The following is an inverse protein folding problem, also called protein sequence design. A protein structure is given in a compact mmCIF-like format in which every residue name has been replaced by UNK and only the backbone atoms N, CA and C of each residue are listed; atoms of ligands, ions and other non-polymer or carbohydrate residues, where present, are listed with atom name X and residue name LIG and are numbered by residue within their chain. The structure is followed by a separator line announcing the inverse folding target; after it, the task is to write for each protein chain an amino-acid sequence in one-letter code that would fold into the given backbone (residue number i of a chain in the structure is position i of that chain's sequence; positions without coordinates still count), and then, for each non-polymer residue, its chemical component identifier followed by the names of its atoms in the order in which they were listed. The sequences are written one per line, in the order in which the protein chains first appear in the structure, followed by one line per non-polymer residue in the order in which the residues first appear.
data_IF_005297385402
#
_entry.id   IF_005297385402
#
_cell.length_a   1.000
_cell.length_b   1.000
_cell.length_c   1.000
_cell.angle_alpha   90.00
_cell.angle_beta   90.00
_cell.angle_gamma   90.00
#
_symmetry.space_group_name_H-M   'P 1'
#
loop_
_entity.id
_entity.type
_entity.pdbx_description
1 polymer ?
#
# COMPACT_ATOMS: atom_id res chain seq x y z
N UNK A 1 -25.51 -7.49 -20.61
CA UNK A 1 -23.87 -6.53 -20.54
C UNK A 1 -24.00 -5.38 -21.94
N UNK A 2 -24.44 -4.14 -21.40
CA UNK A 2 -24.44 -3.36 -22.60
C UNK A 2 -23.71 -2.58 -23.26
N UNK A 3 -23.03 -3.14 -23.94
CA UNK A 3 -22.15 -2.52 -24.97
C UNK A 3 -22.92 -1.30 -26.14
N UNK A 4 -23.10 -0.50 -25.42
CA UNK A 4 -23.85 0.77 -26.15
C UNK A 4 -23.02 1.80 -26.25
N UNK A 5 -22.03 2.40 -27.61
CA UNK A 5 -21.12 3.66 -27.41
C UNK A 5 -21.85 4.97 -26.00
N UNK A 6 -22.16 4.45 -24.94
CA UNK A 6 -22.19 5.85 -24.44
C UNK A 6 -21.15 6.94 -23.94
N UNK A 7 -21.77 7.55 -24.85
CA UNK A 7 -20.78 9.38 -24.57
C UNK A 7 -20.46 9.65 -23.10
N UNK A 8 -19.33 9.37 -22.56
CA UNK A 8 -18.71 9.33 -21.33
C UNK A 8 -19.55 10.72 -20.68
N UNK A 9 -19.87 10.50 -19.50
CA UNK A 9 -20.48 11.70 -18.40
C UNK A 9 -19.44 12.78 -18.32
N UNK A 10 -19.85 14.01 -18.24
CA UNK A 10 -18.40 15.03 -17.65
C UNK A 10 -18.03 14.56 -16.55
N UNK A 11 -17.03 14.73 -16.48
CA UNK A 11 -15.90 14.14 -14.77
C UNK A 11 -14.76 13.95 -14.92
N UNK A 12 -13.98 13.21 -13.88
CA UNK A 12 -13.10 12.81 -13.52
C UNK A 12 -13.04 11.20 -13.56
N UNK A 13 -12.61 10.25 -14.10
CA UNK A 13 -12.44 8.99 -14.54
C UNK A 13 -10.59 8.59 -14.14
N UNK A 14 -10.52 7.85 -13.07
CA UNK A 14 -9.43 7.52 -12.73
C UNK A 14 -9.14 6.42 -13.19
N UNK A 15 -7.82 5.74 -14.30
CA UNK A 15 -7.95 4.73 -15.23
C UNK A 15 -6.59 3.67 -14.55
N UNK A 16 -6.49 2.66 -14.48
CA UNK A 16 -5.33 2.20 -14.32
C UNK A 16 -4.82 1.55 -15.06
N UNK A 17 -3.74 1.30 -15.40
CA UNK A 17 -2.70 1.12 -16.22
C UNK A 17 -1.97 0.30 -16.21
N UNK A 18 -1.65 -0.88 -16.98
CA UNK A 18 -0.54 -2.07 -16.77
C UNK A 18 0.84 -1.55 -15.90
N UNK A 19 1.33 -2.92 -14.78
CA UNK A 19 2.19 -2.80 -14.44
C UNK A 19 3.77 -3.00 -15.14
N UNK A 20 3.67 -3.96 -15.94
CA UNK A 20 4.99 -4.18 -16.65
C UNK A 20 3.51 -4.59 -18.03
N UNK A 21 3.04 -5.92 -18.44
CA UNK A 21 2.20 -6.47 -19.35
C UNK A 21 1.19 -5.40 -20.11
N UNK A 22 1.36 -5.25 -21.02
CA UNK A 22 0.04 -4.62 -21.55
C UNK A 22 -0.79 -4.81 -21.57
N UNK A 23 -1.67 -6.64 -21.55
CA UNK A 23 -2.03 -6.54 -22.09
C UNK A 23 -3.21 -7.28 -20.53
N UNK A 24 -2.34 -6.96 -19.43
CA UNK A 24 -3.11 -6.62 -18.02
C UNK A 24 -4.27 -5.32 -18.50
N UNK A 25 -4.21 -4.49 -19.38
CA UNK A 25 -5.04 -3.20 -19.76
C UNK A 25 -6.93 -3.73 -19.17
N UNK A 26 -7.27 -3.33 -19.03
CA UNK A 26 -8.73 -3.65 -19.38
C UNK A 26 -9.28 -3.12 -20.17
N UNK A 27 -10.53 -3.69 -20.96
CA UNK A 27 -11.38 -3.09 -22.34
C UNK A 27 -12.01 -2.33 -21.59
N UNK A 28 -12.49 -1.96 -20.39
CA UNK A 28 -13.54 -1.03 -20.10
C UNK A 28 -12.30 0.89 -20.03
N UNK A 29 -10.79 0.10 -19.58
CA UNK A 29 -9.80 0.94 -19.63
C UNK A 29 -9.91 1.69 -21.08
N UNK A 30 -9.43 0.72 -22.11
CA UNK A 30 -9.13 1.42 -23.87
C UNK A 30 -10.10 2.15 -23.97
N UNK A 31 -11.88 1.56 -23.86
CA UNK A 31 -13.02 2.25 -24.14
C UNK A 31 -12.80 3.64 -24.05
N UNK A 32 -12.84 3.76 -22.02
CA UNK A 32 -12.58 5.17 -21.63
C UNK A 32 -11.44 6.29 -22.48
N UNK A 33 -10.21 5.71 -22.11
CA UNK A 33 -8.76 6.11 -22.93
C UNK A 33 -9.18 6.91 -24.29
N UNK A 34 -9.83 6.24 -25.05
CA UNK A 34 -10.39 6.38 -26.55
C UNK A 34 -11.49 7.38 -26.54
N UNK A 35 -12.32 7.69 -25.44
CA UNK A 35 -13.87 8.55 -26.02
C UNK A 35 -13.51 9.38 -24.68
N UNK A 36 -12.74 9.56 -23.48
CA UNK A 36 -12.54 11.03 -22.93
C UNK A 36 -12.14 11.97 -23.84
N UNK A 37 -12.22 13.10 -23.48
CA UNK A 37 -11.72 14.93 -24.18
C UNK A 37 -10.09 14.86 -23.71
N UNK A 38 -10.20 14.80 -22.83
CA UNK A 38 -8.54 14.97 -22.49
C UNK A 38 -7.73 13.86 -21.61
N UNK A 39 -6.51 13.25 -21.48
CA UNK A 39 -6.15 12.55 -20.60
C UNK A 39 -4.35 13.41 -19.53
N UNK A 40 -4.94 13.39 -18.61
CA UNK A 40 -3.55 13.99 -17.81
C UNK A 40 -3.00 12.45 -17.12
N UNK A 41 -1.42 12.54 -17.56
CA UNK A 41 -0.51 11.77 -16.58
C UNK A 41 0.60 12.25 -16.66
N UNK A 42 1.41 11.26 -15.28
CA UNK A 42 2.32 11.92 -14.73
C UNK A 42 3.73 12.60 -15.78
N UNK A 43 3.77 11.14 -16.31
CA UNK A 43 4.81 11.50 -17.95
C UNK A 43 3.95 11.02 -19.13
N UNK A 44 3.70 11.80 -19.86
CA UNK A 44 3.96 11.69 -21.44
C UNK A 44 4.20 10.64 -22.17
N UNK A 45 5.66 10.60 -21.99
CA UNK A 45 5.91 10.18 -22.74
C UNK A 45 6.02 8.24 -22.38
N UNK A 46 5.78 8.02 -21.06
CA UNK A 46 5.25 6.39 -20.70
C UNK A 46 3.84 6.61 -21.40
N UNK A 47 3.00 7.47 -20.79
CA UNK A 47 1.56 6.70 -21.12
C UNK A 47 1.50 7.00 -22.56
N UNK A 48 2.62 7.55 -23.56
CA UNK A 48 1.96 7.53 -25.01
C UNK A 48 2.41 6.11 -25.67
N UNK A 49 3.47 5.36 -24.90
CA UNK A 49 4.17 4.10 -25.24
C UNK A 49 2.66 3.24 -25.02
N UNK A 50 2.06 3.34 -24.27
CA UNK A 50 0.68 2.29 -24.15
C UNK A 50 -0.19 2.80 -24.99
N UNK A 51 -0.95 3.78 -25.21
CA UNK A 51 -1.69 4.51 -26.01
C UNK A 51 -1.37 4.07 -27.09
N UNK A 52 -0.31 4.52 -27.57
CA UNK A 52 0.15 3.75 -28.43
C UNK A 52 0.14 2.14 -29.23
N UNK A 53 0.55 0.97 -28.15
CA UNK A 53 -0.02 -0.28 -28.40
C UNK A 53 -1.53 -0.60 -28.58
N UNK A 54 -2.31 0.03 -28.24
CA UNK A 54 -3.91 0.19 -27.95
C UNK A 54 -4.35 1.07 -29.39
N UNK A 55 -3.58 1.77 -30.44
CA UNK A 55 -3.68 2.86 -31.33
C UNK A 55 -5.12 4.09 -30.69
N UNK A 56 -4.68 4.41 -29.56
CA UNK A 56 -5.23 5.43 -28.81
C UNK A 56 -4.68 6.82 -29.33
N UNK A 57 -5.30 7.39 -29.98
CA UNK A 57 -4.83 8.67 -30.82
C UNK A 57 -5.14 9.43 -29.82
N UNK A 58 -4.96 10.24 -28.68
CA UNK A 58 -5.34 11.24 -27.92
C UNK A 58 -4.38 12.30 -27.18
N UNK A 59 -4.33 13.68 -26.81
CA UNK A 59 -3.65 15.07 -26.55
C UNK A 59 -3.98 14.46 -25.10
N UNK A 60 -1.92 14.08 -24.55
CA UNK A 60 -1.72 13.64 -23.53
C UNK A 60 -1.28 15.38 -23.06
N UNK A 61 -1.72 15.76 -21.57
CA UNK A 61 -1.58 16.67 -20.86
C UNK A 61 -0.78 15.94 -18.90
N UNK A 62 0.87 17.10 -18.87
CA UNK A 62 0.92 16.40 -17.89
C UNK A 62 0.24 17.02 -16.26
N UNK A 63 0.18 16.22 -15.42
CA UNK A 63 -0.61 16.27 -14.14
C UNK A 63 0.39 15.37 -13.00
N UNK A 64 1.27 16.03 -12.42
CA UNK A 64 2.04 15.45 -11.62
C UNK A 64 2.25 16.54 -10.03
N UNK A 65 2.68 16.04 -8.86
CA UNK A 65 2.76 17.20 -7.40
C UNK A 65 2.73 18.37 -7.68
N UNK A 66 4.39 18.69 -8.82
CA UNK A 66 5.10 19.65 -8.90
C UNK A 66 3.77 20.87 -9.55
N UNK A 67 3.24 20.62 -10.61
CA UNK A 67 2.49 21.18 -11.24
C UNK A 67 1.12 20.96 -10.39
N UNK A 68 0.87 20.13 -10.07
CA UNK A 68 -0.88 20.46 -9.22
C UNK A 68 -1.81 21.15 -9.24
N UNK A 69 -1.06 22.01 -8.89
CA UNK A 69 -1.62 23.69 -7.89
C UNK A 69 -1.97 24.26 -8.81
N UNK A 70 -1.25 24.45 -10.11
CA UNK A 70 -1.70 25.25 -11.43
C UNK A 70 -2.57 24.58 -12.15
N UNK A 71 -2.61 23.13 -12.07
CA UNK A 71 -3.49 22.21 -13.47
C UNK A 71 -4.83 22.07 -12.61
N UNK A 72 -4.85 21.55 -11.10
CA UNK A 72 -5.86 21.34 -10.69
C UNK A 72 -7.61 22.52 -11.03
N UNK A 73 -6.68 23.68 -10.93
CA UNK A 73 -8.27 24.58 -11.39
C UNK A 73 -9.12 24.61 -12.62
N UNK A 74 -7.55 23.96 -13.80
CA UNK A 74 -7.75 24.22 -15.19
C UNK A 74 -8.70 22.85 -15.17
N UNK A 75 -8.47 21.65 -14.58
CA UNK A 75 -9.54 20.83 -15.23
C UNK A 75 -10.35 20.83 -13.94
N UNK A 76 -10.77 21.33 -13.18
CA UNK A 76 -12.16 21.61 -12.81
C UNK A 76 -13.33 22.30 -13.17
N UNK A 77 -12.36 23.43 -13.92
CA UNK A 77 -13.20 24.16 -14.68
C UNK A 77 -13.69 23.54 -16.35
N UNK A 78 -12.88 22.45 -16.46
CA UNK A 78 -13.29 22.23 -17.85
C UNK A 78 -14.16 20.93 -17.47
N UNK A 79 -14.41 19.95 -16.68
CA UNK A 79 -15.14 19.81 -16.24
C UNK A 79 -16.86 19.82 -15.81
N UNK A 80 -16.36 21.51 -14.82
CA UNK A 80 -17.60 21.87 -15.04
C UNK A 80 -18.09 22.68 -16.33
N UNK A 81 -17.43 22.55 -17.37
CA UNK A 81 -17.54 23.13 -18.66
C UNK A 81 -18.25 21.97 -19.62
N UNK A 82 -18.63 20.67 -19.43
CA UNK A 82 -19.09 19.58 -19.64
C UNK A 82 -18.44 18.62 -20.05
N UNK A 83 -16.92 18.80 -19.82
CA UNK A 83 -15.52 18.14 -20.36
C UNK A 83 -15.58 15.90 -19.78
N UNK A 84 -15.24 15.35 -20.05
CA UNK A 84 -14.85 14.25 -19.12
C UNK A 84 -12.94 14.16 -19.79
N UNK A 85 -12.77 13.80 -18.80
CA UNK A 85 -11.04 13.85 -18.38
C UNK A 85 -10.56 12.72 -17.91
N UNK A 86 -9.53 11.69 -18.04
CA UNK A 86 -8.89 10.79 -17.96
C UNK A 86 -7.73 11.03 -16.89
N UNK A 87 -7.42 10.62 -15.93
CA UNK A 87 -6.20 10.83 -14.92
C UNK A 87 -6.03 9.28 -14.95
N UNK A 88 -4.45 9.36 -15.03
CA UNK A 88 -4.00 8.05 -15.39
C UNK A 88 -2.09 8.23 -14.30
N UNK A 89 -1.51 7.09 -14.25
CA UNK A 89 -0.08 7.32 -13.71
C UNK A 89 0.31 6.38 -15.06
N UNK A 90 1.94 6.26 -14.25
CA UNK A 90 2.96 5.72 -15.51
C UNK A 90 2.68 3.85 -15.45
N UNK A 91 2.01 3.23 -14.14
CA UNK A 91 1.47 1.96 -14.15
C UNK A 91 0.41 2.01 -13.25
N UNK A 92 -0.26 0.86 -12.92
CA UNK A 92 -1.14 0.72 -12.42
C UNK A 92 -2.09 1.48 -11.52
N UNK A 93 -2.54 2.08 -10.54
CA UNK A 93 -3.82 2.26 -10.65
C UNK A 93 -2.92 3.74 -9.67
N UNK A 94 -3.87 4.99 -10.33
CA UNK A 94 -3.30 6.44 -10.02
C UNK A 94 -3.69 6.72 -8.32
N UNK A 95 -2.97 7.84 -7.72
CA UNK A 95 -3.60 7.91 -6.44
C UNK A 95 -3.02 7.11 -5.47
N UNK A 96 -2.53 5.88 -5.67
CA UNK A 96 -1.82 5.00 -5.25
C UNK A 96 -0.14 5.24 -4.82
N UNK A 97 0.27 5.73 -4.22
CA UNK A 97 1.72 6.48 -4.11
C UNK A 97 1.91 7.21 -5.51
N UNK A 98 1.01 7.54 -6.13
CA UNK A 98 0.55 8.37 -7.49
C UNK A 98 0.34 9.88 -6.70
N UNK A 99 0.64 10.62 -8.07
CA UNK A 99 -0.19 12.46 -7.64
C UNK A 99 -1.73 12.00 -8.72
N UNK A 100 -3.06 12.63 -7.13
CA UNK A 100 -3.98 12.53 -7.71
C UNK A 100 -5.62 13.23 -6.42
N UNK A 101 -4.74 12.28 -5.16
CA UNK A 101 -5.57 12.94 -4.29
C UNK A 101 -6.02 14.27 -3.97
N UNK A 102 -5.06 15.39 -4.32
CA UNK A 102 -5.85 16.36 -3.98
C UNK A 102 -7.11 16.89 -4.97
N UNK A 103 -6.47 16.62 -6.29
CA UNK A 103 -7.46 16.57 -7.40
C UNK A 103 -8.88 16.16 -7.20
N UNK A 104 -9.07 14.85 -6.79
CA UNK A 104 -10.25 13.99 -6.31
C UNK A 104 -11.20 14.87 -5.17
N UNK A 105 -10.38 15.11 -4.08
CA UNK A 105 -10.89 15.62 -3.05
C UNK A 105 -11.99 17.16 -3.52
N UNK A 106 -10.61 18.22 -4.61
CA UNK A 106 -11.59 19.30 -4.57
C UNK A 106 -12.48 19.02 -5.56
N UNK A 107 -12.44 17.84 -6.43
CA UNK A 107 -14.19 17.91 -7.15
C UNK A 107 -14.33 17.17 -6.42
N UNK A 108 -14.73 16.31 -5.42
CA UNK A 108 -15.48 16.25 -4.17
C UNK A 108 -16.01 17.36 -3.35
N UNK A 109 -15.25 17.81 -2.92
CA UNK A 109 -15.90 19.24 -2.54
C UNK A 109 -17.06 20.61 -3.59
N UNK A 110 -16.45 19.65 -4.35
CA UNK A 110 -17.42 20.74 -5.77
C UNK A 110 -18.52 20.18 -6.30
N UNK A 111 -19.37 19.14 -5.45
CA UNK A 111 -20.11 18.06 -6.31
C UNK A 111 -19.66 17.40 -7.83
N UNK A 112 -18.91 17.02 -8.25
CA UNK A 112 -18.38 17.35 -9.75
C UNK A 112 -18.09 15.37 -9.81
N UNK A 113 -18.35 14.89 -10.27
CA UNK A 113 -18.61 13.34 -10.91
C UNK A 113 -16.84 12.82 -11.03
N UNK A 114 -16.83 11.93 -9.93
CA UNK A 114 -15.66 10.87 -10.48
C UNK A 114 -15.79 9.93 -10.03
N UNK A 115 -15.69 9.16 -10.84
CA UNK A 115 -15.41 7.41 -11.09
C UNK A 115 -14.03 6.96 -11.38
N UNK A 116 -14.00 5.37 -10.98
CA UNK A 116 -12.91 4.75 -11.07
C UNK A 116 -13.14 3.46 -12.37
N UNK A 117 -12.15 3.74 -12.95
CA UNK A 117 -12.11 2.52 -14.00
C UNK A 117 -10.79 1.12 -13.22
N UNK A 118 -11.51 0.56 -12.71
CA UNK A 118 -10.22 -0.82 -12.01
C UNK A 118 -9.63 -1.52 -13.25
N UNK A 119 -8.77 -1.67 -12.60
CA UNK A 119 -7.43 -2.59 -12.84
C UNK A 119 -6.80 -3.03 -11.99
N UNK A 120 -5.24 -3.02 -12.55
CA UNK A 120 -4.17 -3.72 -11.91
C UNK A 120 -3.52 -2.73 -11.23
N UNK A 121 -3.45 -3.13 -9.85
CA UNK A 121 -2.56 -2.44 -8.65
C UNK A 121 -1.17 -3.56 -8.08
N UNK A 122 -0.13 -2.82 -9.00
CA UNK A 122 0.87 -3.55 -7.70
C UNK A 122 1.08 -4.35 -6.60
N UNK A 123 0.22 -3.40 -5.15
CA UNK A 123 0.31 -3.67 -3.72
C UNK A 123 -0.26 -5.21 -3.79
N UNK A 124 -1.53 -5.27 -4.41
CA UNK A 124 -2.85 -6.03 -4.34
C UNK A 124 -2.07 -7.10 -5.15
N UNK A 125 -1.52 -7.24 -6.19
CA UNK A 125 -0.94 -8.62 -6.96
C UNK A 125 0.49 -8.70 -6.13
N UNK A 126 1.40 -7.99 -5.43
CA UNK A 126 1.95 -8.60 -4.63
C UNK A 126 1.31 -9.61 -3.29
N UNK A 127 0.60 -8.97 -2.85
CA UNK A 127 -0.18 -9.91 -2.13
C UNK A 127 -0.63 -10.54 -2.46
N UNK A 128 -1.24 -11.00 -3.38
CA UNK A 128 -1.86 -12.38 -4.18
C UNK A 128 -0.50 -13.44 -4.35
N UNK A 129 0.41 -13.31 -5.05
CA UNK A 129 1.77 -13.40 -4.90
C UNK A 129 2.41 -14.24 -3.81
N UNK A 130 2.38 -13.53 -2.94
CA UNK A 130 3.04 -13.73 -1.66
C UNK A 130 2.87 -14.87 -0.72
N UNK A 131 1.79 -15.26 -1.00
CA UNK A 131 1.63 -16.38 -0.15
C UNK A 131 1.21 -16.34 1.33
N UNK A 132 1.19 -14.91 1.58
CA UNK A 132 1.04 -14.53 3.14
C UNK A 132 -0.67 -14.06 3.14
N UNK A 133 -1.10 -13.96 4.68
CA UNK A 133 -2.24 -14.03 4.80
C UNK A 133 -2.53 -12.50 4.36
N UNK A 134 -4.06 -12.79 3.51
CA UNK A 134 -4.82 -11.57 2.71
C UNK A 134 -5.63 -10.45 3.17
N UNK A 135 -6.21 -11.24 4.68
CA UNK A 135 -7.41 -10.48 4.87
C UNK A 135 -7.29 -9.19 5.77
N UNK A 136 -6.15 -9.01 5.82
CA UNK A 136 -6.06 -7.96 7.25
C UNK A 136 -4.07 -7.36 6.35
N UNK A 137 -4.31 -6.28 6.22
CA UNK A 137 -3.00 -5.73 5.26
C UNK A 137 -2.79 -3.99 5.33
N UNK A 138 -1.59 -4.05 5.55
CA UNK A 138 -1.72 -2.10 5.69
C UNK A 138 -0.25 -1.77 4.47
N UNK A 139 -0.65 -0.98 3.98
CA UNK A 139 0.33 -0.57 2.78
C UNK A 139 1.02 0.95 3.23
N UNK A 140 2.11 0.55 3.16
CA UNK A 140 3.25 2.12 3.37
C UNK A 140 3.81 2.76 2.16
N UNK A 141 3.19 2.53 0.97
CA UNK A 141 3.91 3.22 0.33
C UNK A 141 5.76 2.74 -0.12
N UNK A 142 6.43 4.05 -0.50
CA UNK A 142 8.14 3.93 -0.52
C UNK A 142 8.09 4.42 1.08
N UNK A 143 9.14 3.60 1.74
CA UNK A 143 9.61 3.99 2.93
C UNK A 143 10.31 5.41 2.70
N UNK A 144 10.98 6.16 4.33
CA UNK A 144 11.57 7.51 3.98
C UNK A 144 13.33 6.86 3.52
N UNK A 145 13.82 7.69 2.59
CA UNK A 145 14.89 7.45 2.03
C UNK A 145 15.75 8.09 3.52
N UNK A 146 15.51 8.58 4.22
CA UNK A 146 16.77 9.24 5.67
C UNK A 146 16.55 8.12 6.68
N UNK A 147 17.75 7.93 7.21
CA UNK A 147 17.60 6.62 8.30
C UNK A 147 16.44 6.51 9.54
N UNK A 148 16.66 7.52 10.16
CA UNK A 148 15.70 8.07 11.30
C UNK A 148 14.14 8.46 10.92
N UNK A 149 13.78 8.74 10.25
CA UNK A 149 12.34 8.67 9.77
C UNK A 149 12.09 7.25 9.05
N UNK A 150 12.98 6.67 8.63
CA UNK A 150 12.53 5.40 8.14
C UNK A 150 12.82 4.49 8.93
N UNK A 151 13.17 4.39 10.47
CA UNK A 151 13.39 3.86 11.08
C UNK A 151 12.24 3.64 12.11
N UNK A 152 11.55 5.28 12.58
CA UNK A 152 10.38 5.87 13.36
C UNK A 152 9.19 5.14 12.54
N UNK A 153 9.27 5.22 11.26
CA UNK A 153 8.56 4.92 10.99
C UNK A 153 7.90 2.97 10.84
N UNK A 154 9.39 2.29 10.91
CA UNK A 154 9.04 1.33 11.24
C UNK A 154 8.64 0.45 12.86
N UNK A 155 9.40 1.31 13.86
CA UNK A 155 8.70 1.22 15.10
C UNK A 155 7.17 0.78 15.23
N UNK A 156 6.84 2.55 14.46
CA UNK A 156 4.93 2.80 14.91
C UNK A 156 4.00 1.44 14.01
N UNK A 157 4.90 0.70 12.79
CA UNK A 157 3.81 -0.51 12.63
C UNK A 157 4.36 -1.67 13.14
N UNK A 158 5.44 -2.09 14.41
CA UNK A 158 6.15 -2.87 14.53
C UNK A 158 4.86 -3.66 15.19
N UNK A 159 3.94 -2.69 16.14
CA UNK A 159 2.84 -3.64 17.02
C UNK A 159 1.37 -4.46 15.72
N UNK A 160 1.95 -3.88 14.48
CA UNK A 160 0.53 -3.83 13.78
C UNK A 160 0.36 -5.87 13.37
N UNK A 161 -0.67 -6.22 13.80
CA UNK A 161 -0.67 -7.17 13.96
C UNK A 161 -1.75 -8.01 12.48
N UNK A 162 -0.99 -7.93 10.86
CA UNK A 162 -1.06 -7.70 9.59
C UNK A 162 0.13 -7.56 8.73
N UNK A 163 -0.63 -8.04 7.39
CA UNK A 163 0.20 -7.72 6.43
C UNK A 163 0.68 -6.48 6.24
N UNK A 164 1.64 -6.61 5.66
CA UNK A 164 2.59 -5.16 5.71
C UNK A 164 2.59 -5.02 4.21
N UNK A 165 2.49 -4.02 3.24
CA UNK A 165 2.79 -3.75 1.68
C UNK A 165 3.89 -2.96 1.41
N UNK A 166 5.30 -2.75 1.02
CA UNK A 166 5.97 -1.60 1.15
C UNK A 166 6.28 -1.62 -0.57
N UNK A 167 7.07 -0.55 -1.46
CA UNK A 167 7.46 -0.33 -2.39
C UNK A 167 8.83 -0.14 -2.40
N UNK A 168 9.69 -1.03 -3.12
CA UNK A 168 10.90 -0.82 -3.13
C UNK A 168 11.62 -0.27 -3.85
N UNK A 169 13.14 -0.08 -4.15
CA UNK A 169 13.71 -0.36 -5.19
C UNK A 169 15.23 -0.95 -4.81
N UNK A 170 15.42 -1.66 -6.32
CA UNK A 170 16.44 -2.55 -6.41
C UNK A 170 17.81 -2.08 -5.23
N UNK A 171 18.23 -0.37 -5.48
CA UNK A 171 19.14 0.31 -4.90
C UNK A 171 19.16 0.39 -3.55
N UNK A 172 17.89 0.46 -2.52
CA UNK A 172 17.80 0.41 -1.53
C UNK A 172 17.03 -0.96 -1.17
N UNK A 173 16.94 -1.78 -1.60
CA UNK A 173 16.59 -3.16 -1.19
C UNK A 173 17.52 -3.94 0.44
N UNK A 174 18.47 -3.77 0.03
CA UNK A 174 19.71 -4.31 1.02
C UNK A 174 19.77 -3.83 2.15
N UNK A 175 19.16 -2.32 2.32
CA UNK A 175 19.05 -1.29 3.75
C UNK A 175 17.98 -1.37 4.20
N UNK A 176 16.95 -1.74 3.11
CA UNK A 176 15.37 -1.77 4.05
C UNK A 176 15.39 -3.14 4.46
N UNK A 177 16.10 -4.40 3.61
CA UNK A 177 15.83 -5.66 4.68
C UNK A 177 16.79 -5.18 6.18
N UNK A 178 17.98 -5.06 5.75
CA UNK A 178 18.60 -4.70 7.29
C UNK A 178 18.05 -4.04 8.42
N UNK A 179 17.20 -2.72 8.03
CA UNK A 179 16.29 -1.99 9.23
C UNK A 179 15.03 -3.07 9.16
N UNK A 180 14.32 -3.60 8.67
CA UNK A 180 13.37 -4.82 8.77
C UNK A 180 13.62 -5.89 9.92
N UNK A 181 15.00 -6.70 9.73
CA UNK A 181 15.56 -7.32 10.23
C UNK A 181 15.25 -6.54 11.85
N UNK A 182 16.19 -5.23 11.73
CA UNK A 182 17.19 -4.63 13.54
C UNK A 182 15.58 -4.57 14.00
N UNK A 183 14.38 -3.90 13.10
CA UNK A 183 13.56 -3.02 14.25
C UNK A 183 12.37 -4.44 14.26
N UNK A 184 11.70 -5.02 13.07
CA UNK A 184 11.03 -5.81 13.42
C UNK A 184 11.12 -7.24 13.39
N UNK A 185 12.43 -7.81 13.74
CA UNK A 185 12.84 -9.06 13.93
C UNK A 185 12.49 -10.10 12.12
N UNK A 186 12.95 -11.17 12.76
CA UNK A 186 12.74 -12.10 11.68
C UNK A 186 12.07 -12.96 11.08
N UNK A 187 10.59 -12.10 9.98
CA UNK A 187 9.51 -12.47 10.04
C UNK A 187 9.64 -13.18 8.70
N UNK A 188 8.25 -13.41 8.39
CA UNK A 188 7.65 -14.34 7.14
C UNK A 188 7.99 -12.91 6.11
N UNK A 189 8.69 -13.10 4.95
CA UNK A 189 8.64 -11.81 3.76
C UNK A 189 8.41 -12.73 2.47
N UNK A 190 8.02 -12.14 1.09
CA UNK A 190 7.96 -12.08 0.06
C UNK A 190 8.66 -10.79 -0.44
N UNK A 191 9.52 -10.98 -1.46
CA UNK A 191 9.97 -10.10 -2.42
C UNK A 191 9.78 -10.30 -3.74
N UNK A 192 8.56 -9.27 -4.09
CA UNK A 192 7.98 -9.69 -5.58
C UNK A 192 8.43 -8.55 -6.30
N UNK A 193 9.38 -9.52 -7.34
CA UNK A 193 9.79 -8.74 -8.18
C UNK A 193 9.91 -8.17 -9.68
N UNK A 194 9.59 -7.40 -10.64
CA UNK A 194 9.44 -7.17 -11.96
C UNK A 194 7.73 -7.80 -11.93
N UNK A 195 7.27 -7.88 -11.70
CA UNK A 195 5.64 -8.51 -11.82
C UNK A 195 4.98 -7.82 -13.40
N UNK A 196 4.08 -9.47 -13.34
CA UNK A 196 4.15 -9.39 -14.75
C UNK A 196 5.21 -8.80 -16.13
N UNK A 197 5.91 -9.07 -15.66
CA UNK A 197 7.35 -8.80 -17.05
C UNK A 197 7.91 -9.86 -16.85
N UNK A 198 8.85 -9.77 -17.78
CA UNK A 198 9.50 -11.25 -18.86
C UNK A 198 10.65 -11.89 -17.45
N UNK A 199 10.72 -11.01 -16.33
CA UNK A 199 11.45 -11.28 -15.23
C UNK A 199 11.17 -11.48 -14.00
N UNK A 200 9.92 -11.93 -14.05
CA UNK A 200 9.26 -11.56 -12.63
C UNK A 200 9.99 -12.55 -11.78
N UNK A 201 9.91 -12.54 -10.51
CA UNK A 201 10.54 -13.35 -9.43
C UNK A 201 10.17 -12.88 -8.03
N UNK A 202 9.19 -13.97 -7.93
CA UNK A 202 9.23 -13.99 -6.03
C UNK A 202 9.81 -14.54 -5.43
N UNK A 203 10.31 -14.11 -4.39
CA UNK A 203 11.35 -14.58 -3.30
C UNK A 203 10.93 -14.93 -2.01
N UNK A 204 10.76 -16.09 -1.11
CA UNK A 204 9.95 -16.06 -0.18
C UNK A 204 10.79 -17.08 1.23
N UNK A 205 10.31 -16.20 2.14
CA UNK A 205 11.39 -17.43 3.21
C UNK A 205 11.09 -16.39 4.42
N UNK A 206 11.97 -16.42 5.95
CA UNK A 206 12.12 -15.38 6.50
C UNK A 206 13.10 -14.65 6.04
N UNK A 207 13.16 -13.52 6.84
CA UNK A 207 14.06 -12.02 6.48
C UNK A 207 15.23 -12.56 6.19
N UNK A 208 15.70 -13.29 7.25
CA UNK A 208 17.39 -13.05 7.53
C UNK A 208 17.97 -14.05 5.88
N UNK A 209 17.01 -15.14 5.54
CA UNK A 209 16.96 -16.40 4.62
C UNK A 209 17.00 -15.04 3.40
N UNK A 210 15.41 -14.29 3.39
CA UNK A 210 15.74 -13.50 2.08
C UNK A 210 16.99 -12.64 1.80
N UNK A 211 17.21 -11.73 2.70
CA UNK A 211 18.74 -11.04 2.66
C UNK A 211 19.69 -11.48 2.33
N UNK A 212 20.36 -12.82 2.57
CA UNK A 212 21.08 -14.06 2.18
C UNK A 212 21.39 -13.63 0.44
N UNK A 213 19.97 -14.85 -0.11
CA UNK A 213 19.30 -14.68 -1.13
C UNK A 213 20.39 -13.64 -2.25
N UNK A 214 19.46 -12.07 -1.72
CA UNK A 214 19.53 -10.94 -2.57
C UNK A 214 20.71 -10.19 -2.57
N UNK A 215 21.50 -10.75 -1.11
CA UNK A 215 22.72 -10.30 -1.35
C UNK A 215 23.72 -10.46 -2.38
N UNK A 216 23.81 -11.94 -2.82
CA UNK A 216 24.24 -12.45 -3.78
C UNK A 216 23.65 -12.19 -5.30
N UNK A 217 23.22 -11.62 -5.99
CA UNK A 217 22.25 -11.40 -6.66
C UNK A 217 22.31 -9.54 -7.08
N UNK A 218 22.66 -8.86 -8.29
CA UNK A 218 22.66 -7.90 -8.25
C UNK A 218 21.10 -7.65 -9.40
N UNK A 219 20.12 -7.03 -8.19
CA UNK A 219 18.86 -7.09 -8.47
C UNK A 219 18.74 -5.82 -9.31
N UNK A 220 17.78 -5.52 -10.10
CA UNK A 220 17.18 -4.39 -11.10
C UNK A 220 15.84 -4.48 -11.24
N UNK A 221 15.43 -3.43 -11.34
CA UNK A 221 13.65 -3.28 -11.57
C UNK A 221 13.14 -2.49 -10.32
N UNK A 222 11.30 -2.46 -10.40
CA UNK A 222 10.76 -2.44 -9.29
C UNK A 222 10.44 -3.67 -8.36
N UNK A 223 10.47 -3.36 -7.30
CA UNK A 223 10.01 -4.19 -5.66
C UNK A 223 9.35 -3.95 -5.10
N UNK A 224 8.38 -5.25 -4.76
CA UNK A 224 7.12 -5.07 -3.78
C UNK A 224 7.90 -5.98 -2.69
N UNK A 225 7.79 -5.63 -1.33
CA UNK A 225 7.85 -5.93 0.04
C UNK A 225 6.72 -6.69 0.35
N UNK A 226 6.75 -7.58 0.82
CA UNK A 226 5.55 -7.91 1.21
C UNK A 226 5.62 -8.82 2.90
N UNK A 227 5.23 -8.43 3.67
CA UNK A 227 5.98 -8.96 5.41
C UNK A 227 4.66 -9.05 6.43
N UNK A 228 4.80 -10.37 7.03
CA UNK A 228 3.72 -10.47 7.54
C UNK A 228 4.37 -10.61 8.80
N UNK A 229 3.26 -9.95 9.67
CA UNK A 229 3.70 -9.38 11.15
C UNK A 229 3.36 -10.55 12.00
N UNK A 230 3.91 -11.88 11.78
CA UNK A 230 3.24 -12.93 12.51
C UNK A 230 2.87 -12.63 14.06
N UNK A 231 2.39 -13.20 14.69
CA UNK A 231 2.53 -12.88 16.17
C UNK A 231 4.29 -12.97 16.66
N UNK A 232 4.93 -12.17 16.85
CA UNK A 232 5.62 -11.75 18.16
C UNK A 232 5.37 -12.86 18.55
N UNK A 233 6.09 -14.37 18.94
CA UNK A 233 5.86 -14.81 20.37
C UNK A 233 6.19 -13.36 21.47
N UNK A 234 4.60 -12.76 21.32
CA UNK A 234 4.47 -11.67 22.41
C UNK A 234 6.01 -11.90 23.16
N UNK A 235 7.07 -10.85 23.53
CA UNK A 235 8.38 -10.97 24.89
C UNK A 235 6.60 -11.62 25.52
N UNK A 236 6.77 -12.92 25.82
CA UNK A 236 5.90 -12.88 26.54
C UNK A 236 5.46 -12.46 28.00
N UNK A 237 4.49 -11.43 27.81
CA UNK A 237 4.46 -10.03 28.72
C UNK A 237 3.97 -11.21 29.53
N UNK A 238 4.72 -11.61 30.48
CA UNK A 238 4.60 -12.64 31.60
C UNK A 238 3.62 -12.11 32.36
N UNK A 239 2.22 -12.19 32.22
CA UNK A 239 1.24 -11.13 32.91
C UNK A 239 1.25 -11.71 34.52
N UNK A 240 2.09 -13.13 34.46
CA UNK A 240 2.60 -13.15 35.81
C UNK A 240 3.76 -12.51 36.51
N UNK A 241 4.68 -12.31 35.91
CA UNK A 241 5.67 -11.26 36.28
C UNK A 241 4.95 -10.01 36.79
N UNK A 242 4.52 -9.48 35.87
CA UNK A 242 3.61 -8.02 35.93
C UNK A 242 3.19 -8.08 37.26
N UNK A 243 2.16 -9.14 37.13
CA UNK A 243 0.90 -9.27 38.24
C UNK A 243 1.52 -9.81 40.01
N UNK A 244 2.89 -10.53 39.76
CA UNK A 244 3.54 -10.24 40.21
C UNK A 244 4.50 -9.52 40.83
N UNK A 245 4.94 -8.07 40.25
CA UNK A 245 5.37 -7.03 40.80
C UNK A 245 4.60 -6.03 41.18
N UNK A 246 3.24 -6.23 41.19
CA UNK A 246 2.38 -5.19 41.85
C UNK A 246 1.40 -6.04 43.21
N UNK A 247 2.23 -7.47 43.25
CA UNK A 247 1.59 -8.31 44.65
C UNK A 247 1.51 -7.77 45.75
N UNK A 248 0.01 -7.62 46.13
CA UNK A 248 -0.39 -6.77 47.48
C UNK A 248 -0.49 -5.34 47.29
N UNK A 249 -0.05 -4.64 46.71
CA UNK A 249 -0.41 -3.17 46.06
C UNK A 249 -2.12 -3.05 46.10
N UNK A 250 -2.36 -3.61 45.33
CA UNK A 250 -4.02 -3.27 44.95
C UNK A 250 -5.10 -4.53 44.81
N UNK A 251 -5.99 -4.26 45.02
CA UNK A 251 -7.32 -5.07 44.37
C UNK A 251 -7.25 -5.57 43.00
N UNK A 252 -7.66 -7.38 43.38
CA UNK A 252 -7.85 -7.62 41.69
C UNK A 252 -8.11 -6.69 40.53
N UNK A 253 -9.81 -6.00 40.82
CA UNK A 253 -9.99 -5.07 39.91
C UNK A 253 -9.42 -4.12 39.42
N UNK A 254 -8.73 -3.14 40.31
CA UNK A 254 -7.98 -2.31 39.91
C UNK A 254 -6.42 -2.24 39.37
N UNK A 255 -5.91 -3.91 39.49
CA UNK A 255 -4.80 -3.85 39.20
C UNK A 255 -5.06 -4.65 37.69
N UNK A 256 -6.39 -5.17 37.56
CA UNK A 256 -6.57 -5.67 36.38
C UNK A 256 -6.83 -4.42 35.40
N UNK A 257 -7.22 -3.39 35.89
CA UNK A 257 -7.31 -2.12 34.98
C UNK A 257 -6.24 -1.40 34.72
N UNK A 258 -4.86 -1.61 35.90
CA UNK A 258 -3.80 -0.93 35.86
C UNK A 258 -2.91 -1.52 34.21
N UNK A 259 -3.40 -2.87 34.95
CA UNK A 259 -2.68 -3.75 33.50
C UNK A 259 -2.90 -3.72 32.48
N UNK A 260 -4.65 -3.57 32.15
CA UNK A 260 -5.16 -3.48 30.53
C UNK A 260 -4.15 -1.91 29.98
N UNK A 261 -4.85 -1.11 31.16
CA UNK A 261 -4.32 0.56 30.35
C UNK A 261 -3.09 0.39 29.80
N UNK A 262 -1.96 -0.42 30.76
CA UNK A 262 -0.41 -0.43 30.17
C UNK A 262 -0.35 -1.50 29.02
N UNK A 263 -0.85 -2.66 28.91
CA UNK A 263 -0.50 -3.38 28.33
C UNK A 263 -1.27 -3.65 27.11
N UNK A 264 -2.64 -3.12 27.20
CA UNK A 264 -3.99 -3.59 26.22
C UNK A 264 -4.42 -4.50 25.83
N UNK A 265 -3.83 -5.34 27.00
CA UNK A 265 -4.85 -7.01 27.01
C UNK A 265 -6.69 -6.33 27.72
N UNK A 266 -7.05 -7.26 27.18
CA UNK A 266 -8.47 -7.27 27.82
C UNK A 266 -8.40 -7.37 29.49
N UNK A 267 -9.00 -6.27 30.42
CA UNK A 267 -9.34 -6.29 31.48
C UNK A 267 -10.01 -7.74 32.42
N UNK A 268 -10.67 -8.34 31.70
CA UNK A 268 -11.50 -9.58 31.83
C UNK A 268 -10.54 -10.83 32.37
N UNK A 269 -9.51 -10.93 31.03
CA UNK A 269 -8.22 -11.80 30.97
C UNK A 269 -7.55 -11.69 32.33
N UNK A 270 -6.81 -10.19 32.15
CA UNK A 270 -6.15 -10.35 33.18
C UNK A 270 -6.58 -10.48 34.81
N UNK A 271 -8.14 -9.75 34.79
CA UNK A 271 -8.58 -10.43 36.14
C UNK A 271 -8.44 -11.81 36.37
N UNK A 272 -9.39 -12.69 35.74
CA UNK A 272 -8.62 -14.18 35.55
C UNK A 272 -7.99 -15.09 36.24
N UNK A 273 -6.63 -14.24 35.36
CA UNK A 273 -5.44 -14.77 35.65
C UNK A 273 -4.91 -13.89 36.95
N UNK A 274 -5.33 -13.25 37.53
CA UNK A 274 -5.05 -12.37 38.95
C UNK A 274 -5.47 -13.17 39.62
N UNK A 275 -7.13 -13.56 39.13
CA UNK A 275 -7.72 -14.75 40.14
C UNK A 275 -7.49 -16.30 40.39
N UNK A 276 -6.63 -16.49 39.27
CA UNK A 276 -5.94 -17.77 38.92
C UNK A 276 -4.72 -17.98 40.00
N UNK A 277 -3.74 -17.11 39.92
CA UNK A 277 -2.60 -16.92 40.74
C UNK A 277 -2.77 -16.88 41.99
N UNK A 278 -3.95 -16.59 42.77
CA UNK A 278 -4.49 -15.91 44.42
C UNK A 278 -4.47 -17.68 44.22
N UNK A 279 -5.10 -18.43 44.20
CA UNK A 279 -5.89 -19.55 43.88
C UNK A 279 -4.93 -20.93 44.48
N UNK A 280 -3.54 -20.67 43.54
CA UNK A 280 -2.68 -21.90 43.38
C UNK A 280 -1.27 -21.26 44.36
N UNK A 281 -1.44 -20.29 45.06
CA UNK A 281 -0.84 -19.87 46.36
C UNK A 281 -1.41 -19.56 47.41
#
# INVERSE_FOLDING_TARGET
MNDENKELKSGLYIVSLPIGNSKDITLRAIDCLQNVDEIYCEDTRVTNKILSIYKINRGLKNYHDHNGEKVRPQIIKKIKDGKSIALVSDAGTPLISDPGYKLVSELKDNDLYVTAVPGVSSPITALTLSGLPTNNFYFLGFLPTKIQPRRNLLEDVKRLKTTIIIFETANKINKTLKDLIDILGNRKIAICREMTKKFEEIITGNIEYVAKEIALKKLKGEIVIVLYSDKQKDEEINLEEIINSFKGEYRPSELAKIISDQTGFSKNIIYNKIIKLKEEN
#
